data_IF_693497499786
#
_entry.id   IF_693497499786
#
_cell.length_a   1.000
_cell.length_b   1.000
_cell.length_c   1.000
_cell.angle_alpha   90.00
_cell.angle_beta   90.00
_cell.angle_gamma   90.00
#
_symmetry.space_group_name_H-M   'P 1'
#
loop_
_entity.id
_entity.type
_entity.pdbx_description
1 polymer ?
#
# COMPACT_ATOMS: atom_id res chain seq x y z
N UNK A 1 16.85 19.08 21.70
CA UNK A 1 16.98 18.28 20.33
C UNK A 1 18.48 17.82 20.61
N UNK A 2 19.12 16.63 20.28
CA UNK A 2 20.34 16.22 20.29
C UNK A 2 21.42 16.75 19.29
N UNK A 3 22.50 16.67 19.16
CA UNK A 3 23.66 16.65 18.51
C UNK A 3 23.48 16.19 17.05
N UNK A 4 23.72 16.55 15.66
CA UNK A 4 23.90 15.46 14.75
C UNK A 4 24.69 14.43 15.08
N UNK A 5 26.07 14.98 15.50
CA UNK A 5 26.92 13.37 15.76
C UNK A 5 26.70 12.43 17.03
N UNK A 6 26.08 12.78 17.96
CA UNK A 6 24.93 12.62 18.84
C UNK A 6 23.97 11.14 18.20
N UNK A 7 23.35 12.06 17.11
CA UNK A 7 22.04 10.85 16.45
C UNK A 7 22.83 10.08 15.26
N UNK A 8 24.00 10.78 14.86
CA UNK A 8 24.78 9.55 13.96
C UNK A 8 25.36 8.33 14.36
N UNK A 9 25.50 8.94 15.83
CA UNK A 9 26.43 7.68 16.52
C UNK A 9 25.44 6.82 16.59
N UNK A 10 24.28 7.17 17.18
CA UNK A 10 23.17 6.27 17.85
C UNK A 10 22.98 5.91 16.26
N UNK A 11 22.22 5.99 15.37
CA UNK A 11 22.37 5.76 13.89
C UNK A 11 23.21 4.56 13.85
N UNK A 12 24.36 4.73 13.89
CA UNK A 12 25.40 4.10 13.53
C UNK A 12 25.35 2.88 14.48
N UNK A 13 25.26 2.84 15.60
CA UNK A 13 25.59 1.95 16.54
C UNK A 13 24.90 0.84 16.40
N UNK A 14 23.67 1.22 16.50
CA UNK A 14 21.98 0.41 16.47
C UNK A 14 22.02 -0.18 15.18
N UNK A 15 22.70 0.39 14.35
CA UNK A 15 22.54 -0.66 13.04
C UNK A 15 23.78 -1.17 12.88
N UNK A 16 24.94 -1.12 13.35
CA UNK A 16 25.86 -2.21 13.58
C UNK A 16 26.13 -3.04 15.02
N UNK A 17 24.74 -2.93 15.73
CA UNK A 17 24.56 -3.72 16.65
C UNK A 17 25.75 -3.90 17.61
N UNK A 18 26.61 -2.41 17.96
CA UNK A 18 27.74 -2.11 18.57
C UNK A 18 27.65 -0.94 20.04
N UNK A 19 27.32 -1.20 21.22
CA UNK A 19 27.46 -0.64 21.99
C UNK A 19 27.92 -1.75 23.00
N UNK A 20 28.27 -0.49 24.34
CA UNK A 20 28.98 -1.69 25.57
C UNK A 20 28.28 -2.17 26.04
N UNK A 21 27.22 -1.86 26.90
CA UNK A 21 26.23 -2.90 27.57
C UNK A 21 24.71 -1.82 27.13
N UNK A 22 23.52 -2.78 27.76
CA UNK A 22 21.99 -2.43 27.60
C UNK A 22 21.57 -1.27 28.14
N UNK A 23 22.65 -0.18 29.12
CA UNK A 23 22.10 0.92 29.92
C UNK A 23 22.62 1.87 28.05
N UNK A 24 23.87 1.82 27.59
CA UNK A 24 24.12 2.60 26.17
C UNK A 24 23.12 2.03 25.04
N UNK A 25 22.81 0.86 25.12
CA UNK A 25 21.33 0.67 24.00
C UNK A 25 20.30 1.67 24.19
N UNK A 26 19.92 1.70 25.83
CA UNK A 26 18.48 2.14 25.24
C UNK A 26 18.78 3.48 25.28
N UNK A 27 19.88 4.05 26.33
CA UNK A 27 20.45 5.37 25.54
C UNK A 27 20.27 5.85 24.27
N UNK A 28 21.19 5.53 23.14
CA UNK A 28 20.82 5.65 21.86
C UNK A 28 19.82 5.32 21.35
N UNK A 29 18.76 4.08 21.60
CA UNK A 29 17.37 4.41 21.41
C UNK A 29 17.06 5.38 21.46
N UNK A 30 16.65 6.14 22.69
CA UNK A 30 16.25 7.06 22.71
C UNK A 30 16.81 8.22 21.79
N UNK A 31 17.77 8.21 21.72
CA UNK A 31 18.31 9.69 20.60
C UNK A 31 17.88 8.88 19.01
N UNK A 32 17.90 7.94 18.99
CA UNK A 32 17.37 7.18 17.85
C UNK A 32 15.92 7.54 17.35
N UNK A 33 15.24 7.13 18.54
CA UNK A 33 13.67 7.43 18.37
C UNK A 33 13.17 9.09 18.82
N UNK A 34 13.71 9.79 19.16
CA UNK A 34 13.66 11.05 19.46
C UNK A 34 13.98 12.00 17.92
N UNK A 35 14.89 11.42 17.50
CA UNK A 35 15.47 12.14 16.13
C UNK A 35 14.59 12.32 15.10
N UNK A 36 13.87 10.40 15.48
CA UNK A 36 12.85 10.50 14.20
C UNK A 36 11.56 10.73 14.89
N UNK A 37 10.87 10.85 16.08
CA UNK A 37 9.53 11.65 16.43
C UNK A 37 9.88 13.20 16.20
N UNK A 38 11.20 14.24 15.64
CA UNK A 38 11.12 15.12 15.22
C UNK A 38 10.83 15.86 13.54
N UNK A 39 10.57 14.63 12.73
CA UNK A 39 9.89 14.78 11.31
C UNK A 39 8.42 14.48 11.46
N UNK A 40 7.90 13.88 12.21
CA UNK A 40 6.43 13.80 12.40
C UNK A 40 5.50 15.49 12.24
N UNK A 41 5.88 16.41 13.32
CA UNK A 41 4.98 17.18 12.97
C UNK A 41 5.66 18.38 11.81
N UNK A 42 6.80 18.42 11.27
CA UNK A 42 7.01 18.81 9.94
C UNK A 42 6.22 17.93 8.35
N UNK A 43 6.32 16.39 8.91
CA UNK A 43 5.89 15.49 7.91
C UNK A 43 3.92 16.07 8.02
N UNK A 44 3.31 16.25 9.05
CA UNK A 44 1.59 16.70 9.43
C UNK A 44 1.41 18.14 8.72
N UNK A 45 1.67 18.55 9.28
CA UNK A 45 1.97 20.28 8.64
C UNK A 45 2.47 20.35 6.80
N UNK A 46 3.22 19.38 6.79
CA UNK A 46 3.52 19.51 5.05
C UNK A 46 2.45 18.66 4.33
N UNK A 47 1.70 17.93 5.16
CA UNK A 47 0.89 16.95 4.49
C UNK A 47 -0.39 17.38 3.86
N UNK A 48 -0.77 18.78 5.31
CA UNK A 48 -1.74 19.35 5.25
C UNK A 48 -1.61 20.52 4.14
N UNK A 49 -0.33 21.16 4.30
CA UNK A 49 -0.19 22.38 3.06
C UNK A 49 -0.56 21.79 1.46
N UNK A 50 0.11 20.49 1.18
CA UNK A 50 -0.16 20.15 0.18
C UNK A 50 -1.19 19.70 -0.05
N UNK A 51 -2.58 19.02 1.01
CA UNK A 51 -3.81 18.89 0.50
C UNK A 51 -4.39 20.59 0.53
N UNK A 52 -3.98 21.23 1.19
CA UNK A 52 -4.57 22.70 0.86
C UNK A 52 -4.01 23.18 -0.72
N UNK A 53 -2.72 23.08 -1.27
CA UNK A 53 -2.41 23.26 -2.35
C UNK A 53 -3.07 22.73 -3.83
N UNK A 54 -3.75 21.38 -3.20
CA UNK A 54 -4.37 20.48 -4.05
C UNK A 54 -5.75 20.89 -4.31
N UNK A 55 -6.48 21.82 -3.64
CA UNK A 55 -7.84 21.65 -3.12
C UNK A 55 -8.45 22.02 -4.48
N UNK A 56 -7.93 22.94 -5.10
CA UNK A 56 -8.25 23.22 -6.52
C UNK A 56 -7.69 22.95 -7.53
N UNK A 57 -7.17 22.01 -7.73
CA UNK A 57 -5.80 20.89 -8.38
C UNK A 57 -7.47 20.14 -9.34
N UNK A 58 -8.53 19.81 -9.16
CA UNK A 58 -9.67 20.06 -10.01
C UNK A 58 -9.81 18.30 -10.55
N UNK A 59 -8.99 17.39 -10.03
CA UNK A 59 -8.76 16.09 -9.90
C UNK A 59 -8.91 15.10 -8.74
N UNK A 60 -9.23 14.16 -8.69
CA UNK A 60 -8.96 13.14 -7.84
C UNK A 60 -7.79 12.42 -7.27
N UNK A 61 -7.31 12.58 -6.43
CA UNK A 61 -6.23 12.07 -5.58
C UNK A 61 -6.35 11.42 -4.11
N UNK A 62 -5.13 10.70 -3.62
CA UNK A 62 -5.22 10.32 -2.25
C UNK A 62 -4.03 10.66 -1.98
N UNK A 63 -4.14 11.12 -0.85
CA UNK A 63 -2.69 11.30 0.02
C UNK A 63 -2.92 11.11 1.63
N UNK A 64 -1.69 10.40 1.89
CA UNK A 64 -1.24 10.05 3.32
C UNK A 64 0.13 10.23 3.71
N UNK A 65 0.36 9.95 4.83
CA UNK A 65 1.78 10.28 4.94
C UNK A 65 1.94 9.22 5.86
N UNK A 66 3.51 8.86 6.12
CA UNK A 66 3.89 7.70 6.67
C UNK A 66 4.99 8.08 7.36
N UNK A 67 5.22 7.34 8.88
CA UNK A 67 6.39 7.77 9.46
C UNK A 67 7.48 6.49 9.16
N UNK A 68 8.63 6.65 8.76
CA UNK A 68 9.39 5.48 8.60
C UNK A 68 10.06 4.75 9.63
N UNK A 69 9.52 3.23 9.96
CA UNK A 69 9.87 2.58 10.79
C UNK A 69 11.34 2.12 11.28
N UNK A 70 11.66 2.31 12.65
CA UNK A 70 12.76 1.94 13.09
C UNK A 70 13.85 0.51 12.43
N UNK A 71 13.25 -0.20 12.14
CA UNK A 71 13.80 -1.25 11.48
C UNK A 71 14.17 -1.30 10.17
N UNK A 72 13.26 -0.53 9.03
CA UNK A 72 13.85 -0.17 7.89
C UNK A 72 14.89 0.87 7.68
N UNK A 73 14.58 1.69 9.30
CA UNK A 73 15.59 2.94 9.06
C UNK A 73 17.35 2.21 9.12
N UNK A 74 17.16 0.95 10.15
CA UNK A 74 18.35 0.50 10.63
C UNK A 74 18.96 -0.31 9.21
N UNK A 75 18.34 -1.28 8.30
CA UNK A 75 18.32 -1.57 7.26
C UNK A 75 18.95 -1.07 6.12
N UNK A 76 18.50 0.51 6.11
CA UNK A 76 19.00 1.54 5.50
C UNK A 76 20.09 1.84 5.19
N UNK A 77 20.19 1.91 6.80
CA UNK A 77 21.91 2.54 7.12
C UNK A 77 23.25 0.93 7.02
N UNK A 78 22.26 0.64 6.96
CA UNK A 78 23.27 -0.99 6.79
C UNK A 78 23.80 -0.77 5.63
N UNK A 79 22.68 -1.42 4.48
CA UNK A 79 22.84 -1.44 2.75
C UNK A 79 23.77 -0.20 2.14
N UNK A 80 23.48 0.99 2.73
CA UNK A 80 23.39 2.28 1.92
C UNK A 80 24.92 3.00 2.62
N UNK A 81 25.40 2.57 3.81
CA UNK A 81 26.57 2.71 4.64
C UNK A 81 26.70 4.40 4.92
N UNK A 82 25.35 5.32 4.67
CA UNK A 82 25.46 6.74 5.21
C UNK A 82 24.87 6.87 6.47
N UNK A 83 25.19 8.62 6.92
CA UNK A 83 24.41 8.63 8.43
C UNK A 83 23.03 8.56 8.31
N UNK A 84 22.97 8.59 9.51
CA UNK A 84 21.15 9.11 10.01
C UNK A 84 21.04 10.25 9.73
N UNK A 85 21.82 11.17 9.96
CA UNK A 85 21.20 12.84 9.59
C UNK A 85 21.36 13.26 8.17
N UNK A 86 22.00 12.29 7.55
CA UNK A 86 21.23 12.35 5.67
C UNK A 86 20.48 11.56 5.15
N UNK A 87 19.70 10.83 5.94
CA UNK A 87 18.69 10.18 5.58
C UNK A 87 16.93 11.14 5.28
N UNK A 88 16.70 11.01 4.00
CA UNK A 88 15.90 12.04 3.59
C UNK A 88 14.56 11.35 3.54
N UNK A 89 14.43 10.47 3.99
CA UNK A 89 13.09 9.32 3.74
C UNK A 89 12.57 9.20 4.96
N UNK A 90 12.96 9.75 6.24
CA UNK A 90 12.46 9.16 7.36
C UNK A 90 10.99 9.74 7.96
N UNK A 91 10.58 10.98 7.01
CA UNK A 91 9.19 11.55 7.04
C UNK A 91 8.45 11.37 5.35
N UNK A 92 7.89 10.57 5.09
CA UNK A 92 6.99 10.44 3.74
C UNK A 92 5.90 10.69 3.58
N UNK A 93 5.58 11.46 2.54
CA UNK A 93 4.30 11.47 1.92
C UNK A 93 4.19 10.92 0.99
N UNK A 94 2.79 10.22 0.37
CA UNK A 94 2.40 9.70 -0.87
C UNK A 94 1.40 9.71 -1.43
N UNK A 95 1.75 10.31 -2.57
CA UNK A 95 0.34 10.98 -3.65
C UNK A 95 0.14 9.96 -4.33
N UNK A 96 -1.56 8.97 -4.57
CA UNK A 96 -1.66 8.80 -5.56
C UNK A 96 -2.94 9.65 -6.33
N UNK A 97 -2.25 9.09 -7.58
CA UNK A 97 -3.17 9.52 -8.78
C UNK A 97 -4.20 8.90 -9.87
N UNK A 98 -4.87 8.90 -10.74
CA UNK A 98 -5.83 8.32 -11.45
C UNK A 98 -4.37 7.50 -12.80
N UNK A 99 -4.03 8.37 -13.12
CA UNK A 99 -3.26 8.32 -15.17
C UNK A 99 -1.70 8.86 -14.50
N UNK A 100 -0.75 8.08 -15.12
CA UNK A 100 0.84 8.56 -15.32
C UNK A 100 0.70 10.00 -15.61
N UNK A 101 0.01 10.59 -16.38
CA UNK A 101 -0.09 11.81 -17.05
C UNK A 101 -0.14 12.85 -15.96
N UNK A 102 -1.54 12.06 -14.85
CA UNK A 102 -1.89 13.16 -13.84
C UNK A 102 -0.53 13.02 -12.69
N UNK A 103 0.45 12.65 -12.69
CA UNK A 103 1.81 12.49 -11.79
C UNK A 103 2.31 14.15 -12.25
N UNK A 104 2.39 14.01 -13.97
CA UNK A 104 3.00 15.41 -14.40
C UNK A 104 2.67 16.39 -14.16
N UNK A 105 1.45 16.49 -14.30
CA UNK A 105 0.39 17.71 -13.96
C UNK A 105 0.51 17.66 -12.66
N UNK A 106 0.26 16.74 -11.73
CA UNK A 106 0.38 17.68 -10.54
C UNK A 106 2.20 18.00 -9.99
N UNK A 107 2.91 17.37 -10.51
CA UNK A 107 4.19 17.74 -10.19
C UNK A 107 4.48 19.37 -10.57
N UNK A 108 4.03 19.40 -12.14
CA UNK A 108 4.17 20.36 -12.34
C UNK A 108 3.33 21.66 -11.77
N UNK A 109 2.12 21.54 -11.14
CA UNK A 109 1.26 22.38 -10.23
C UNK A 109 1.82 22.58 -9.02
N UNK A 110 2.68 21.59 -7.96
CA UNK A 110 3.06 21.84 -7.07
C UNK A 110 4.33 23.21 -7.34
N UNK A 111 5.19 22.24 -7.96
CA UNK A 111 6.37 23.62 -8.89
C UNK A 111 5.84 24.70 -8.41
N UNK A 112 4.59 24.84 -9.45
CA UNK A 112 4.18 26.66 -9.76
C UNK A 112 3.79 27.09 -8.49
N UNK A 113 3.08 26.52 -7.24
CA UNK A 113 2.15 26.65 -6.22
C UNK A 113 3.40 26.82 -5.29
N UNK A 114 4.47 26.11 -4.94
CA UNK A 114 5.58 26.23 -3.49
C UNK A 114 6.19 27.57 -4.26
N UNK A 115 6.90 27.62 -5.38
CA UNK A 115 7.28 28.89 -5.09
C UNK A 115 6.77 30.38 -4.98
N UNK A 116 5.48 30.45 -4.78
CA UNK A 116 4.70 31.28 -4.57
C UNK A 116 4.19 31.67 -2.65
N UNK A 117 4.71 30.68 -2.01
CA UNK A 117 4.11 30.35 -0.23
C UNK A 117 5.88 30.39 -0.13
N UNK A 118 6.63 29.91 -0.27
CA UNK A 118 7.83 30.06 0.67
C UNK A 118 7.78 29.32 2.16
N UNK A 119 6.25 28.09 2.42
CA UNK A 119 5.95 27.38 3.43
C UNK A 119 6.81 26.14 4.02
N UNK A 120 7.76 25.75 2.40
CA UNK A 120 8.44 24.52 1.97
C UNK A 120 9.33 24.65 0.90
N UNK A 121 10.06 24.19 0.92
CA UNK A 121 11.14 23.98 -0.76
C UNK A 121 10.98 22.55 -1.37
N UNK A 122 11.14 22.22 -2.38
CA UNK A 122 11.86 21.75 -3.01
C UNK A 122 13.02 21.53 -3.90
N UNK A 123 13.75 20.48 -2.95
CA UNK A 123 15.32 20.71 -2.91
C UNK A 123 16.06 19.78 -4.17
N UNK A 124 15.03 18.35 -4.43
CA UNK A 124 15.95 17.56 -5.63
C UNK A 124 14.49 17.11 -5.90
N UNK A 125 14.28 16.50 -7.45
CA UNK A 125 13.27 15.82 -7.45
C UNK A 125 14.13 14.78 -8.38
N UNK A 126 13.62 13.50 -8.13
CA UNK A 126 14.07 11.92 -9.62
C UNK A 126 12.48 11.36 -9.67
N UNK A 127 12.93 11.30 -11.29
CA UNK A 127 11.60 10.42 -11.53
C UNK A 127 12.46 8.84 -12.31
N UNK A 128 11.41 8.20 -11.31
CA UNK A 128 11.49 6.39 -11.56
C UNK A 128 10.98 5.95 -12.51
N UNK A 129 10.03 6.69 -13.36
CA UNK A 129 8.68 6.31 -13.89
C UNK A 129 9.09 6.08 -15.39
N UNK A 130 10.32 6.02 -15.93
CA UNK A 130 10.49 5.76 -17.34
C UNK A 130 11.31 4.77 -17.23
N UNK A 131 12.76 4.56 -16.60
CA UNK A 131 13.16 3.56 -16.62
C UNK A 131 12.76 2.03 -16.09
N UNK A 132 12.06 2.69 -14.22
CA UNK A 132 12.14 2.02 -13.49
C UNK A 132 13.92 2.30 -12.72
N UNK A 133 13.82 1.37 -11.46
CA UNK A 133 14.83 1.03 -10.66
C UNK A 133 15.37 -0.34 -11.08
N UNK A 134 16.79 -0.20 -11.39
CA UNK A 134 17.69 -1.21 -12.11
C UNK A 134 17.11 -2.58 -11.22
N UNK A 135 16.86 -2.58 -10.04
CA UNK A 135 16.70 -4.06 -9.44
C UNK A 135 15.29 -4.71 -9.76
N UNK A 136 13.87 -3.85 -8.98
CA UNK A 136 13.24 -4.32 -8.82
C UNK A 136 12.29 -4.12 -10.18
N UNK A 137 12.08 -2.55 -11.03
CA UNK A 137 11.66 -2.03 -11.47
C UNK A 137 10.85 -1.35 -11.06
N UNK A 138 11.18 -0.98 -9.64
CA UNK A 138 10.49 0.61 -9.12
C UNK A 138 9.76 1.38 -9.83
N UNK A 139 8.84 1.75 -9.87
CA UNK A 139 8.58 3.08 -10.31
C UNK A 139 7.46 4.07 -9.64
N UNK A 140 8.12 5.42 -9.81
CA UNK A 140 7.32 6.45 -9.12
C UNK A 140 8.12 7.53 -9.08
N UNK A 141 7.50 9.26 -9.08
CA UNK A 141 7.99 10.01 -9.32
C UNK A 141 8.58 10.75 -7.52
N UNK A 142 9.91 11.10 -7.42
CA UNK A 142 10.22 11.03 -6.34
C UNK A 142 10.59 13.13 -5.94
N UNK A 143 10.13 13.72 -5.08
CA UNK A 143 10.42 15.00 -4.83
C UNK A 143 10.97 14.86 -3.21
N UNK A 144 12.11 15.49 -3.28
CA UNK A 144 12.26 15.87 -1.90
C UNK A 144 12.22 17.29 -1.75
N UNK A 145 11.45 17.03 -0.65
CA UNK A 145 10.98 18.37 0.22
C UNK A 145 11.53 19.03 1.44
N UNK A 146 11.77 20.68 2.08
CA UNK A 146 12.79 20.50 2.75
C UNK A 146 11.50 21.40 3.87
N UNK A 147 11.60 21.15 5.02
CA UNK A 147 10.33 22.06 5.96
C UNK A 147 11.24 22.45 7.16
N UNK A 148 11.30 23.24 8.04
CA UNK A 148 11.97 23.44 9.13
C UNK A 148 13.55 22.60 9.74
N UNK A 149 14.08 22.72 8.61
CA UNK A 149 15.25 22.29 8.58
C UNK A 149 15.34 20.56 8.76
N UNK A 150 13.94 19.66 8.41
CA UNK A 150 14.19 18.46 7.93
C UNK A 150 13.74 18.00 6.58
N UNK A 151 14.08 17.02 6.05
CA UNK A 151 13.97 16.32 4.53
C UNK A 151 12.82 15.66 4.65
N UNK A 152 11.77 15.56 3.44
CA UNK A 152 10.93 14.48 3.76
C UNK A 152 10.56 14.57 2.32
N UNK A 153 10.09 12.93 2.02
CA UNK A 153 10.51 12.52 0.44
C UNK A 153 8.78 11.99 0.12
N UNK A 154 8.21 13.27 -0.81
CA UNK A 154 6.91 13.01 -1.55
C UNK A 154 7.51 12.40 -2.45
N UNK A 155 6.02 10.89 -2.63
CA UNK A 155 6.04 9.86 -3.58
C UNK A 155 4.80 10.01 -4.36
N UNK A 156 5.20 10.72 -5.49
CA UNK A 156 3.85 10.95 -6.56
C UNK A 156 3.93 9.58 -7.21
N UNK A 157 2.92 8.53 -7.23
CA UNK A 157 2.31 7.88 -8.41
C UNK A 157 1.19 7.58 -8.76
N UNK A 158 1.13 7.32 -9.94
CA UNK A 158 -0.37 6.26 -10.65
C UNK A 158 -1.28 5.25 -9.71
N UNK A 159 -2.04 5.53 -10.43
CA UNK A 159 -2.57 4.03 -9.99
C UNK A 159 -1.90 2.83 -10.12
N UNK A 160 -1.70 2.25 -11.10
CA UNK A 160 -0.88 1.32 -11.86
C UNK A 160 0.39 1.06 -10.96
N UNK A 161 1.18 2.14 -10.88
CA UNK A 161 2.76 2.15 -10.00
C UNK A 161 2.30 1.57 -8.53
N UNK A 162 1.27 2.36 -7.83
CA UNK A 162 1.08 1.81 -6.66
C UNK A 162 0.71 0.63 -6.66
N UNK A 163 -0.37 -0.19 -7.24
CA UNK A 163 -0.86 -1.17 -7.49
C UNK A 163 0.57 -2.59 -7.46
N UNK A 164 1.28 -2.26 -8.79
CA UNK A 164 2.84 -2.73 -8.59
C UNK A 164 3.22 -2.82 -6.63
N UNK A 165 3.43 -1.69 -6.81
CA UNK A 165 4.28 -1.08 -5.04
C UNK A 165 3.73 -2.17 -4.12
N UNK A 166 2.02 -2.64 -4.26
CA UNK A 166 1.84 -3.07 -3.14
C UNK A 166 1.61 -4.72 -3.59
N UNK A 167 1.44 -5.12 -4.17
CA UNK A 167 1.95 -6.30 -5.00
C UNK A 167 2.83 -7.14 -4.58
N UNK A 168 4.48 -6.71 -5.17
CA UNK A 168 5.47 -6.73 -4.80
C UNK A 168 5.60 -7.07 -3.17
N UNK A 169 5.09 -5.84 -2.34
CA UNK A 169 4.81 -6.03 -0.76
C UNK A 169 4.19 -7.52 -0.41
N UNK A 170 3.36 -7.70 -0.84
CA UNK A 170 2.62 -8.91 -0.50
C UNK A 170 2.90 -9.63 -0.44
N UNK A 171 3.52 -10.01 -1.93
CA UNK A 171 4.48 -11.26 -2.18
C UNK A 171 5.81 -11.64 -1.24
N UNK A 172 6.46 -10.24 -1.16
CA UNK A 172 7.23 -10.14 0.14
C UNK A 172 6.74 -10.96 1.25
N UNK A 173 5.63 -10.68 2.04
CA UNK A 173 5.26 -11.48 2.70
C UNK A 173 5.02 -12.80 2.82
N UNK A 174 4.58 -13.68 1.74
CA UNK A 174 3.85 -14.65 1.29
C UNK A 174 5.35 -15.51 1.25
N UNK A 175 6.31 -14.63 0.42
CA UNK A 175 7.58 -15.46 0.50
C UNK A 175 8.63 -15.37 1.19
N UNK A 176 8.26 -14.48 2.21
CA UNK A 176 9.05 -14.15 3.55
C UNK A 176 10.94 -13.76 3.06
N UNK A 177 10.61 -12.77 1.95
CA UNK A 177 12.10 -12.24 1.69
C UNK A 177 11.49 -10.90 1.50
N UNK A 178 12.59 -9.84 1.81
CA UNK A 178 12.27 -8.61 1.60
C UNK A 178 12.59 -7.84 -0.35
N UNK A 179 11.50 -8.39 -1.39
CA UNK A 179 11.72 -8.31 -2.58
C UNK A 179 12.57 -7.11 -3.12
N UNK A 180 11.64 -5.61 -2.42
CA UNK A 180 11.95 -4.93 -3.27
C UNK A 180 13.69 -4.15 -2.76
N UNK A 181 13.82 -4.90 -1.53
CA UNK A 181 15.23 -4.74 -1.25
C UNK A 181 16.23 -5.76 -1.80
N UNK A 182 15.92 -6.68 -2.80
CA UNK A 182 16.86 -6.95 -3.65
C UNK A 182 16.86 -8.79 -2.64
N UNK A 183 16.36 -8.86 -2.15
CA UNK A 183 16.45 -9.92 -1.51
C UNK A 183 15.18 -11.54 -1.86
N UNK A 184 15.80 -12.62 -1.75
CA UNK A 184 15.10 -14.00 -2.33
C UNK A 184 15.62 -14.13 -4.02
N UNK A 185 14.90 -14.90 -4.65
CA UNK A 185 15.46 -15.12 -5.74
C UNK A 185 15.55 -14.67 -6.83
N UNK A 186 16.78 -14.64 -7.72
CA UNK A 186 16.55 -13.43 -8.49
C UNK A 186 15.28 -13.52 -9.47
N UNK A 187 14.86 -15.02 -9.95
CA UNK A 187 14.14 -14.59 -11.03
C UNK A 187 12.58 -14.14 -10.58
N UNK A 188 12.22 -13.89 -9.27
CA UNK A 188 10.67 -13.67 -8.74
C UNK A 188 10.70 -12.26 -8.64
N UNK A 189 12.17 -11.60 -8.49
CA UNK A 189 12.76 -10.30 -8.81
C UNK A 189 12.31 -9.87 -10.15
N UNK A 190 12.83 -10.54 -11.02
CA UNK A 190 12.71 -10.63 -12.83
C UNK A 190 11.28 -10.59 -12.96
N UNK A 191 10.41 -11.35 -12.33
CA UNK A 191 9.32 -11.44 -12.69
C UNK A 191 8.64 -9.81 -12.22
N UNK A 192 8.63 -9.37 -11.44
CA UNK A 192 8.47 -8.24 -10.80
C UNK A 192 8.74 -6.97 -11.85
N UNK A 193 9.97 -6.88 -12.66
CA UNK A 193 10.96 -6.16 -12.97
C UNK A 193 10.20 -6.31 -14.60
N UNK A 194 9.60 -7.44 -15.29
CA UNK A 194 8.99 -7.48 -16.75
C UNK A 194 7.50 -6.91 -16.61
N UNK A 195 7.24 -7.76 -15.23
CA UNK A 195 5.62 -7.07 -14.89
C UNK A 195 5.61 -4.88 -14.96
N UNK A 196 6.72 -4.67 -14.33
CA UNK A 196 6.68 -3.27 -14.50
C UNK A 196 6.87 -2.23 -15.63
N UNK A 197 7.79 -3.19 -16.57
CA UNK A 197 7.75 -2.82 -17.51
C UNK A 197 6.63 -3.03 -18.38
N UNK A 198 5.48 -4.26 -18.33
CA UNK A 198 4.40 -4.29 -19.18
C UNK A 198 3.66 -3.14 -18.85
N UNK A 199 3.23 -3.23 -17.27
CA UNK A 199 2.64 -1.78 -16.38
C UNK A 199 2.97 -0.48 -17.37
N UNK A 200 4.33 -0.23 -17.31
CA UNK A 200 5.05 1.15 -18.21
C UNK A 200 4.28 0.74 -19.48
N UNK A 201 4.37 0.41 -20.53
CA UNK A 201 3.79 0.24 -21.73
C UNK A 201 2.01 0.60 -21.94
N UNK A 202 1.50 -0.20 -20.90
CA UNK A 202 -0.30 -0.06 -20.64
C UNK A 202 -0.46 1.73 -20.31
N UNK A 203 0.49 2.06 -19.43
CA UNK A 203 0.53 3.44 -19.00
C UNK A 203 0.52 4.82 -19.75
N UNK A 204 1.69 4.12 -20.44
CA UNK A 204 1.70 4.61 -22.32
C UNK A 204 0.93 4.63 -23.60
N UNK A 205 -0.04 3.74 -23.17
CA UNK A 205 -1.62 3.58 -23.69
C UNK A 205 -0.69 3.01 -24.83
N UNK A 206 0.23 2.21 -24.94
CA UNK A 206 1.07 1.08 -26.25
C UNK A 206 0.26 -0.34 -26.02
N UNK A 207 0.52 -0.87 -26.72
CA UNK A 207 0.25 -2.50 -26.49
C UNK A 207 1.15 -3.15 -26.14
N UNK A 208 1.82 -4.09 -24.94
CA UNK A 208 2.95 -4.55 -24.91
C UNK A 208 3.04 -5.52 -26.16
N UNK A 209 4.37 -6.02 -25.95
CA UNK A 209 4.39 -6.55 -27.18
C UNK A 209 4.02 -8.50 -26.83
N UNK A 210 3.79 -9.48 -27.80
CA UNK A 210 3.55 -10.90 -27.16
C UNK A 210 4.58 -11.00 -26.42
N UNK A 211 5.80 -11.15 -26.69
CA UNK A 211 7.17 -11.27 -26.39
C UNK A 211 7.55 -11.00 -24.57
N UNK A 212 7.07 -9.84 -24.67
CA UNK A 212 6.98 -9.27 -23.08
C UNK A 212 5.82 -10.27 -21.90
N UNK A 213 4.70 -10.39 -22.84
CA UNK A 213 3.82 -11.04 -21.97
C UNK A 213 3.85 -12.19 -22.18
N UNK A 214 4.23 -13.00 -23.00
CA UNK A 214 4.30 -14.61 -22.25
C UNK A 214 5.92 -14.60 -21.88
N UNK A 215 7.05 -14.05 -21.61
CA UNK A 215 8.09 -13.79 -20.84
C UNK A 215 6.89 -13.56 -18.98
N UNK A 216 6.63 -12.94 -18.92
CA UNK A 216 5.70 -12.38 -17.62
C UNK A 216 4.81 -13.84 -17.40
N UNK A 217 4.18 -14.67 -18.42
CA UNK A 217 3.90 -15.39 -18.21
C UNK A 217 4.18 -16.57 -17.56
N UNK A 218 5.11 -17.00 -18.65
CA UNK A 218 6.41 -17.93 -18.09
C UNK A 218 7.01 -17.62 -17.06
N UNK A 219 7.55 -16.61 -16.59
CA UNK A 219 8.61 -16.43 -15.81
C UNK A 219 7.27 -16.50 -14.34
N UNK A 220 5.98 -16.14 -14.19
CA UNK A 220 4.95 -16.55 -13.16
C UNK A 220 5.00 -17.58 -12.85
N UNK A 221 5.04 -18.87 -13.74
CA UNK A 221 4.54 -20.27 -13.33
C UNK A 221 6.34 -21.10 -12.74
N UNK A 222 7.49 -20.67 -12.97
CA UNK A 222 8.37 -20.48 -12.19
C UNK A 222 8.35 -20.04 -11.40
N UNK A 223 8.28 -19.00 -11.22
CA UNK A 223 8.32 -18.04 -9.70
C UNK A 223 7.04 -18.36 -8.55
N UNK A 224 5.48 -19.39 -9.36
CA UNK A 224 5.05 -19.65 -8.47
C UNK A 224 5.54 -20.86 -7.46
N UNK A 225 6.09 -21.79 -8.50
CA UNK A 225 7.15 -22.85 -7.76
C UNK A 225 7.98 -22.76 -7.06
N UNK A 226 8.51 -21.83 -7.38
CA UNK A 226 9.96 -21.16 -6.33
C UNK A 226 9.57 -20.81 -4.93
N UNK A 227 8.06 -19.80 -4.76
CA UNK A 227 8.20 -19.35 -3.82
C UNK A 227 7.48 -20.91 -2.83
N UNK A 228 6.36 -21.32 -3.47
CA UNK A 228 5.91 -22.58 -2.71
C UNK A 228 6.91 -23.56 -2.38
N UNK A 229 8.29 -23.57 -3.21
CA UNK A 229 9.72 -24.63 -2.49
C UNK A 229 10.12 -24.65 -1.61
N UNK A 230 9.97 -22.63 -1.22
CA UNK A 230 10.92 -21.82 -0.22
C UNK A 230 10.45 -22.54 1.19
N UNK A 231 11.66 -22.86 2.01
CA UNK A 231 11.68 -22.78 3.20
C UNK A 231 10.56 -21.86 4.30
N UNK A 232 11.20 -20.48 3.84
CA UNK A 232 10.07 -19.37 3.98
C UNK A 232 8.78 -18.98 3.76
N UNK A 233 8.46 -19.15 2.72
CA UNK A 233 7.13 -20.02 2.22
C UNK A 233 6.17 -19.89 3.54
N UNK A 234 5.30 -19.00 3.42
CA UNK A 234 4.17 -19.04 4.57
C UNK A 234 2.67 -19.01 3.69
N UNK A 235 1.76 -20.19 3.72
CA UNK A 235 0.88 -19.74 3.72
C UNK A 235 -0.48 -19.62 4.94
N UNK A 236 -1.44 -18.28 4.00
CA UNK A 236 -2.15 -17.73 5.42
C UNK A 236 -3.61 -17.90 5.24
N UNK A 237 -4.30 -18.08 5.71
CA UNK A 237 -5.74 -17.81 5.74
C UNK A 237 -5.84 -16.97 6.11
N UNK A 238 -5.53 -15.71 6.03
CA UNK A 238 -6.03 -14.36 6.51
C UNK A 238 -7.41 -13.53 5.36
N UNK A 239 -8.11 -12.79 5.81
CA UNK A 239 -9.04 -12.39 5.32
C UNK A 239 -9.08 -11.30 5.12
N UNK A 240 -8.95 -9.90 4.58
CA UNK A 240 -9.37 -8.60 4.41
C UNK A 240 -10.88 -8.16 5.77
N UNK A 241 -10.74 -7.98 6.75
CA UNK A 241 -11.77 -7.81 7.77
C UNK A 241 -12.15 -6.90 7.98
N UNK A 242 -13.22 -6.32 6.62
CA UNK A 242 -13.80 -5.33 6.69
C UNK A 242 -14.69 -4.52 7.85
N UNK A 243 -14.99 -5.59 8.44
CA UNK A 243 -15.97 -5.07 9.89
C UNK A 243 -14.63 -4.17 10.43
N UNK A 244 -13.65 -4.12 9.95
CA UNK A 244 -12.12 -3.46 10.82
C UNK A 244 -12.12 -1.61 9.96
N UNK A 245 -12.31 -1.63 8.67
CA UNK A 245 -12.51 -0.76 8.31
C UNK A 245 -13.54 0.07 8.21
N UNK A 246 -14.74 -0.64 8.26
CA UNK A 246 -15.90 -0.11 8.98
C UNK A 246 -15.83 0.92 10.26
N UNK A 247 -15.29 -0.17 11.29
CA UNK A 247 -14.83 0.53 12.54
C UNK A 247 -13.73 1.78 12.70
N UNK A 248 -12.89 1.56 12.16
CA UNK A 248 -12.00 2.62 11.55
C UNK A 248 -12.57 4.18 11.11
N UNK A 249 -13.66 3.60 9.74
CA UNK A 249 -14.50 4.76 9.90
C UNK A 249 -15.34 5.42 10.69
N UNK A 250 -16.10 4.72 11.44
CA UNK A 250 -17.02 4.71 13.00
C UNK A 250 -16.16 6.10 13.59
N UNK A 251 -14.61 5.41 14.09
CA UNK A 251 -14.06 5.94 15.29
C UNK A 251 -13.07 7.60 14.01
N UNK A 252 -13.09 7.55 13.03
CA UNK A 252 -12.68 8.72 12.50
C UNK A 252 -14.20 9.57 12.13
N UNK A 253 -15.01 9.25 12.01
CA UNK A 253 -16.43 10.23 12.00
C UNK A 253 -16.56 11.06 13.08
N UNK A 254 -16.26 10.30 14.80
CA UNK A 254 -16.16 11.06 15.41
C UNK A 254 -15.10 11.83 16.30
N UNK A 255 -13.72 11.75 15.50
CA UNK A 255 -13.09 12.53 15.38
C UNK A 255 -13.03 13.51 14.11
N UNK A 256 -13.56 15.13 13.33
CA UNK A 256 -14.06 14.50 12.30
C UNK A 256 -12.91 15.84 12.31
N UNK A 257 -12.39 16.46 10.76
CA UNK A 257 -11.79 17.22 10.67
C UNK A 257 -9.77 17.16 10.69
N UNK A 258 -9.07 17.64 9.83
CA UNK A 258 -7.46 17.50 10.28
C UNK A 258 -7.45 16.32 10.04
N UNK A 259 -6.01 15.69 10.13
CA UNK A 259 -4.90 14.81 9.84
C UNK A 259 -5.08 14.10 11.13
N UNK A 260 -5.89 12.77 10.89
CA UNK A 260 -5.76 11.93 12.07
C UNK A 260 -4.61 10.70 11.72
N UNK A 261 -3.71 10.28 12.56
CA UNK A 261 -2.66 9.39 13.14
C UNK A 261 -3.23 8.31 13.46
N UNK A 262 -2.88 6.54 12.78
CA UNK A 262 -3.14 5.80 12.83
C UNK A 262 -1.86 4.66 13.13
N UNK A 263 -1.58 3.81 14.32
CA UNK A 263 -0.97 2.64 14.14
C UNK A 263 -1.84 1.56 13.88
N UNK A 264 -1.23 1.14 12.69
CA UNK A 264 -1.37 -0.46 11.76
C UNK A 264 -0.25 -1.08 12.60
N UNK A 265 -1.02 -2.86 12.89
CA UNK A 265 -0.40 -3.89 13.49
C UNK A 265 -0.56 -4.66 12.63
N UNK A 266 0.47 -5.11 11.94
CA UNK A 266 0.45 -6.62 10.86
C UNK A 266 1.36 -7.37 11.46
N UNK A 267 1.10 -8.84 11.76
CA UNK A 267 1.58 -10.10 11.81
C UNK A 267 2.04 -10.85 10.24
N UNK A 268 3.30 -11.02 9.87
CA UNK A 268 4.08 -11.41 9.38
C UNK A 268 4.17 -13.23 9.14
N UNK A 269 3.92 -13.51 10.44
CA UNK A 269 3.69 -14.96 10.49
C UNK A 269 1.98 -15.62 10.34
N UNK A 270 1.02 -14.49 10.54
CA UNK A 270 -0.17 -14.89 10.12
C UNK A 270 -0.80 -14.20 8.58
N UNK A 271 0.78 -13.49 8.01
CA UNK A 271 -0.52 -13.25 7.42
C UNK A 271 -1.20 -11.69 7.29
N UNK A 272 -1.47 -11.35 8.43
CA UNK A 272 -3.09 -10.95 8.58
C UNK A 272 -2.63 -9.88 9.51
N UNK A 273 -3.93 -8.67 9.40
CA UNK A 273 -3.97 -7.60 10.20
C UNK A 273 -4.44 -7.60 11.56
N UNK A 274 -3.88 -7.30 12.43
CA UNK A 274 -4.07 -7.68 13.97
C UNK A 274 -4.86 -6.90 15.23
N UNK A 275 -4.36 -5.55 14.64
CA UNK A 275 -4.92 -4.66 15.57
C UNK A 275 -4.18 -3.22 14.68
N UNK A 276 -5.49 -1.67 15.23
CA UNK A 276 -5.20 -0.84 14.99
C UNK A 276 -5.63 0.44 16.08
N UNK A 277 -4.68 1.33 16.47
CA UNK A 277 -5.51 2.65 16.82
C UNK A 277 -5.48 3.83 16.31
N UNK A 278 -6.21 4.36 17.02
CA UNK A 278 -5.80 6.42 16.63
C UNK A 278 -4.79 6.95 18.21
N UNK A 279 -4.15 7.80 17.04
CA UNK A 279 -3.13 8.13 18.35
C UNK A 279 -3.38 9.29 18.46
N UNK A 280 -3.07 10.32 19.00
CA UNK A 280 -3.42 11.66 19.15
C UNK A 280 -2.70 12.44 17.99
N UNK A 281 -2.96 13.83 17.42
CA UNK A 281 -2.71 14.76 16.39
C UNK A 281 -1.79 15.28 16.95
N UNK A 282 -1.24 15.11 18.28
CA UNK A 282 -0.07 15.92 19.08
C UNK A 282 1.57 14.95 18.56
N UNK A 283 2.45 15.38 17.94
CA UNK A 283 3.59 14.68 17.46
C UNK A 283 3.84 13.80 18.41
N UNK A 284 4.07 14.31 19.92
CA UNK A 284 4.70 13.86 20.88
C UNK A 284 4.07 12.35 21.40
N UNK A 285 2.44 12.79 21.85
CA UNK A 285 1.77 11.48 22.50
C UNK A 285 1.84 10.86 21.29
N UNK A 286 1.32 11.16 19.67
CA UNK A 286 1.17 10.08 18.92
C UNK A 286 2.52 9.14 18.25
N UNK A 287 3.69 9.43 18.74
CA UNK A 287 5.13 8.98 18.63
C UNK A 287 5.13 8.03 19.70
N UNK A 288 5.17 8.52 21.06
CA UNK A 288 5.33 7.82 22.42
C UNK A 288 4.36 6.41 22.27
N UNK A 289 3.05 6.26 21.73
CA UNK A 289 2.21 5.80 21.83
C UNK A 289 2.62 4.78 20.73
N UNK A 290 3.43 5.23 19.46
CA UNK A 290 4.22 4.05 18.58
C UNK A 290 5.15 3.56 19.04
N UNK A 291 6.09 4.21 19.63
CA UNK A 291 7.06 2.99 20.09
C UNK A 291 6.56 2.20 20.99
N UNK A 292 5.39 2.35 21.81
CA UNK A 292 4.96 1.70 23.20
C UNK A 292 4.26 0.20 22.32
N UNK A 293 3.74 0.38 21.30
CA UNK A 293 3.39 -0.33 20.47
C UNK A 293 4.56 -1.29 19.53
N UNK A 294 5.70 -0.63 19.21
CA UNK A 294 6.70 -1.26 18.41
C UNK A 294 7.45 -2.07 19.64
N UNK A 295 7.34 -1.68 20.85
CA UNK A 295 8.01 -2.59 21.64
C UNK A 295 6.97 -3.84 22.57
N UNK A 296 5.74 -3.31 22.10
CA UNK A 296 4.37 -4.80 22.18
C UNK A 296 4.17 -5.59 21.26
N UNK A 297 5.07 -5.35 20.13
CA UNK A 297 4.87 -5.78 18.59
C UNK A 297 6.18 -5.77 18.15
N UNK A 298 7.22 -6.59 18.53
CA UNK A 298 8.46 -6.13 18.03
C UNK A 298 8.44 -7.41 16.66
N UNK A 299 9.56 -6.58 15.77
CA UNK A 299 9.80 -7.41 14.47
C UNK A 299 10.50 -8.39 14.65
N UNK A 300 11.44 -9.10 15.56
CA UNK A 300 11.46 -10.73 15.78
C UNK A 300 10.89 -11.19 16.55
N UNK A 301 9.65 -11.17 16.55
CA UNK A 301 8.46 -11.58 16.78
C UNK A 301 7.47 -11.94 15.06
N UNK A 302 8.19 -10.91 14.39
CA UNK A 302 7.14 -11.16 12.99
C UNK A 302 6.44 -10.08 12.94
N UNK A 303 6.03 -8.78 13.79
CA UNK A 303 5.29 -8.16 13.81
C UNK A 303 5.39 -6.78 13.11
N UNK A 304 4.92 -6.10 12.77
CA UNK A 304 5.11 -4.61 11.63
C UNK A 304 3.96 -3.64 12.18
N UNK A 305 4.64 -2.76 12.85
CA UNK A 305 3.96 -1.53 13.01
C UNK A 305 4.23 -0.43 12.66
N UNK A 306 2.88 0.14 11.93
CA UNK A 306 3.45 1.07 11.43
C UNK A 306 2.68 2.31 11.73
N UNK A 307 2.81 3.88 11.72
CA UNK A 307 2.19 4.92 12.00
C UNK A 307 1.89 5.73 10.07
N UNK A 308 0.78 5.54 10.20
CA UNK A 308 -0.01 6.50 8.96
C UNK A 308 -0.94 7.33 9.23
N UNK A 309 -0.37 8.45 8.92
CA UNK A 309 -1.56 9.89 8.76
C UNK A 309 -2.12 10.30 7.69
N UNK A 310 -3.48 10.26 7.69
CA UNK A 310 -4.77 10.30 6.36
C UNK A 310 -5.34 11.29 6.81
N UNK A 311 -6.35 12.12 6.26
CA UNK A 311 -7.50 13.28 6.46
C UNK A 311 -9.11 12.21 6.45
N UNK A 312 -8.81 11.21 5.81
CA UNK A 312 -9.59 10.52 5.70
C UNK A 312 -9.18 8.48 5.65
N UNK A 313 -9.82 7.91 6.31
CA UNK A 313 -9.64 6.61 6.67
C UNK A 313 -9.31 5.23 5.39
N UNK A 314 -10.54 5.87 4.34
CA UNK A 314 -11.00 5.38 3.62
C UNK A 314 -9.26 5.15 2.28
N UNK A 315 -8.48 6.73 2.24
CA UNK A 315 -6.97 6.74 2.20
C UNK A 315 -6.18 6.16 2.38
N UNK A 316 -6.28 5.35 3.84
CA UNK A 316 -5.12 4.31 4.35
C UNK A 316 -5.53 3.00 3.64
N UNK A 317 -6.45 3.08 3.64
CA UNK A 317 -6.95 1.28 2.68
C UNK A 317 -5.87 1.67 1.22
N UNK A 318 -6.28 2.84 0.71
CA UNK A 318 -5.85 3.15 -0.46
C UNK A 318 -4.58 3.41 -0.98
N UNK A 319 -3.88 3.64 -0.17
CA UNK A 319 -2.50 3.77 -0.26
C UNK A 319 -1.65 2.79 0.60
N UNK A 320 -2.25 2.43 1.21
CA UNK A 320 -1.71 0.69 2.32
C UNK A 320 -2.48 -0.61 2.52
N UNK A 321 -2.68 -0.76 1.58
CA UNK A 321 -3.74 -1.85 1.36
C UNK A 321 -3.47 -3.54 2.03
N UNK A 322 -2.03 -3.30 1.81
CA UNK A 322 -1.04 -4.45 1.77
C UNK A 322 -1.05 -5.30 3.47
N UNK A 323 -1.35 -3.83 4.75
CA UNK A 323 -1.63 -4.20 6.05
C UNK A 323 -2.96 -4.83 5.91
N UNK A 324 -3.95 -4.53 5.31
CA UNK A 324 -5.54 -4.89 5.71
C UNK A 324 -5.38 -6.66 5.35
N UNK A 325 -4.64 -7.15 5.05
CA UNK A 325 -4.48 -8.70 4.72
C UNK A 325 -4.86 -9.25 3.43
N UNK A 326 -4.52 -10.38 3.46
CA UNK A 326 -4.23 -11.10 1.84
C UNK A 326 -5.38 -12.13 1.39
N UNK A 327 -5.95 -11.19 0.84
CA UNK A 327 -7.25 -11.75 0.37
C UNK A 327 -8.09 -12.33 -0.72
N UNK A 328 -6.74 -13.80 -1.15
CA UNK A 328 -6.77 -14.88 -1.61
C UNK A 328 -5.22 -15.24 -1.66
N UNK A 329 -4.94 -16.63 -1.86
CA UNK A 329 -3.79 -17.36 -2.13
C UNK A 329 -4.05 -18.09 -3.36
N UNK A 330 -5.00 -18.16 -4.36
CA UNK A 330 -5.12 -18.70 -5.79
C UNK A 330 -4.65 -18.35 -6.11
N UNK A 331 -3.79 -16.69 -6.70
CA UNK A 331 -2.99 -16.50 -7.44
C UNK A 331 -1.67 -15.65 -6.76
N UNK A 332 -1.01 -16.27 -6.26
CA UNK A 332 0.65 -15.55 -5.39
C UNK A 332 0.73 -14.26 -6.21
N UNK A 333 0.87 -14.49 -7.62
CA UNK A 333 1.32 -13.94 -8.82
C UNK A 333 -0.34 -13.45 -9.48
N UNK A 334 -0.43 -12.50 -9.76
CA UNK A 334 -1.68 -12.34 -10.25
C UNK A 334 -1.13 -12.61 -11.83
N UNK A 335 -2.04 -12.53 -13.12
CA UNK A 335 -2.28 -13.25 -14.26
C UNK A 335 -1.81 -11.81 -15.06
N UNK A 336 -1.06 -11.59 -15.96
CA UNK A 336 -1.48 -10.15 -16.88
C UNK A 336 -2.62 -9.71 -17.30
N UNK A 337 -3.36 -10.83 -17.30
CA UNK A 337 -5.13 -9.96 -17.86
C UNK A 337 -5.81 -9.92 -16.63
N UNK A 338 -5.44 -10.24 -15.29
CA UNK A 338 -5.74 -10.37 -14.38
C UNK A 338 -5.72 -8.89 -13.63
N UNK A 339 -4.46 -8.32 -13.77
CA UNK A 339 -4.13 -7.25 -13.71
C UNK A 339 -4.25 -5.94 -14.53
N UNK A 340 -4.59 -6.47 -15.86
CA UNK A 340 -4.49 -5.67 -17.25
C UNK A 340 -6.10 -4.93 -16.58
N UNK A 341 -7.17 -6.07 -16.55
CA UNK A 341 -8.58 -5.77 -16.75
C UNK A 341 -8.96 -5.08 -14.99
N UNK A 342 -8.06 -5.63 -13.64
CA UNK A 342 -7.56 -4.81 -13.06
C UNK A 342 -7.64 -3.22 -12.92
N UNK A 343 -6.84 -2.75 -14.01
CA UNK A 343 -6.83 -1.43 -14.61
C UNK A 343 -7.73 -0.50 -14.86
N UNK A 344 -8.33 -1.59 -16.20
CA UNK A 344 -9.01 -0.70 -17.30
C UNK A 344 -10.23 -0.23 -16.95
N UNK A 345 -10.86 -0.74 -15.20
CA UNK A 345 -11.94 -0.42 -14.92
C UNK A 345 -11.82 0.09 -13.08
N UNK A 346 -12.79 1.20 -13.46
CA UNK A 346 -12.85 1.87 -11.83
C UNK A 346 -12.83 1.10 -10.89
N UNK A 347 -11.88 0.01 -9.87
CA UNK A 347 -11.57 -0.38 -9.02
C UNK A 347 -12.49 0.08 -7.64
N UNK A 348 -13.60 -0.57 -7.80
CA UNK A 348 -14.48 0.49 -6.46
C UNK A 348 -14.97 -1.56 -5.75
N UNK A 349 -14.72 -2.10 -6.34
CA UNK A 349 -15.10 -3.86 -5.73
C UNK A 349 -13.76 -4.60 -5.79
N UNK A 350 -14.12 -5.26 -4.99
CA UNK A 350 -13.01 -6.94 -4.37
C UNK A 350 -13.26 -7.87 -5.51
N UNK A 351 -12.02 -8.43 -5.40
CA UNK A 351 -11.54 -9.85 -6.46
C UNK A 351 -12.73 -10.67 -6.46
N UNK A 352 -12.94 -10.94 -5.00
CA UNK A 352 -14.68 -11.94 -4.92
C UNK A 352 -15.88 -11.60 -5.56
N UNK A 353 -15.80 -10.30 -5.70
CA UNK A 353 -16.78 -9.24 -5.73
C UNK A 353 -16.87 -9.51 -7.66
N UNK A 354 -15.53 -9.35 -8.26
CA UNK A 354 -15.29 -9.00 -9.39
C UNK A 354 -16.43 -10.85 -10.38
N UNK A 355 -15.40 -11.36 -9.25
CA UNK A 355 -15.42 -13.22 -9.70
C UNK A 355 -16.50 -13.80 -9.63
N UNK A 356 -17.67 -13.09 -8.96
CA UNK A 356 -19.11 -13.71 -8.97
C UNK A 356 -19.86 -12.87 -9.56
N UNK A 357 -19.50 -11.59 -10.42
CA UNK A 357 -20.76 -11.20 -11.07
C UNK A 357 -19.79 -11.74 -12.35
N UNK A 358 -18.92 -12.21 -12.45
CA UNK A 358 -18.30 -13.14 -13.84
C UNK A 358 -18.82 -14.27 -13.80
N UNK A 359 -19.30 -14.72 -12.80
CA UNK A 359 -20.20 -16.51 -12.82
C UNK A 359 -21.43 -16.29 -13.02
N UNK A 360 -21.99 -15.42 -12.65
CA UNK A 360 -24.06 -15.09 -12.65
C UNK A 360 -23.97 -14.37 -14.19
N UNK A 361 -22.47 -13.62 -14.62
CA UNK A 361 -22.91 -13.15 -16.06
C UNK A 361 -22.90 -14.33 -17.18
N UNK A 362 -21.44 -14.76 -17.29
CA UNK A 362 -21.16 -16.32 -17.87
C UNK A 362 -22.41 -16.88 -18.02
N UNK A 363 -23.23 -17.04 -16.78
CA UNK A 363 -24.05 -18.19 -16.69
C UNK A 363 -25.23 -17.34 -16.72
N UNK A 364 -25.59 -15.69 -17.49
CA UNK A 364 -26.78 -15.53 -17.59
C UNK A 364 -27.64 -15.69 -16.58
N UNK A 365 -27.77 -15.34 -14.85
CA UNK A 365 -28.21 -15.30 -14.46
C UNK A 365 -28.49 -13.63 -13.99
N UNK A 366 -29.42 -13.46 -14.70
CA UNK A 366 -29.80 -11.86 -15.15
C UNK A 366 -31.88 -11.77 -14.38
N UNK A 367 -32.21 -10.89 -13.86
CA UNK A 367 -33.59 -10.08 -13.39
C UNK A 367 -34.32 -11.72 -12.75
N UNK A 368 -35.11 -12.13 -13.26
CA UNK A 368 -36.02 -13.15 -13.05
C UNK A 368 -35.26 -14.62 -13.29
N UNK A 369 -34.04 -15.07 -13.87
CA UNK A 369 -33.22 -16.00 -13.66
C UNK A 369 -32.52 -16.00 -12.32
N UNK A 370 -32.75 -16.47 -11.51
CA UNK A 370 -31.83 -16.77 -10.05
C UNK A 370 -31.18 -17.79 -9.70
N UNK A 371 -30.51 -17.65 -8.53
CA UNK A 371 -29.89 -18.83 -8.41
C UNK A 371 -29.70 -18.89 -6.91
N UNK A 372 -29.59 -20.17 -6.03
CA UNK A 372 -29.65 -19.68 -4.40
C UNK A 372 -27.78 -19.82 -4.86
N UNK A 373 -28.07 -19.06 -2.92
CA UNK A 373 -27.05 -18.66 -2.52
C UNK A 373 -25.72 -19.40 -2.24
N UNK A 374 -26.51 -20.93 -1.61
CA UNK A 374 -25.69 -22.05 -1.27
C UNK A 374 -25.27 -22.72 -2.92
N UNK A 375 -25.84 -22.75 -3.94
CA UNK A 375 -25.54 -23.10 -5.54
C UNK A 375 -24.50 -22.54 -5.51
N UNK A 376 -24.58 -20.82 -5.59
CA UNK A 376 -23.71 -19.92 -6.26
C UNK A 376 -22.33 -20.25 -5.47
N UNK A 377 -21.80 -20.44 -4.11
CA UNK A 377 -21.40 -20.35 -2.88
C UNK A 377 -20.78 -22.03 -3.21
N UNK A 378 -21.11 -22.83 -3.40
CA UNK A 378 -20.54 -24.21 -2.93
C UNK A 378 -20.19 -25.40 -4.73
N UNK A 379 -21.05 -24.95 -5.30
CA UNK A 379 -20.61 -24.93 -6.94
C UNK A 379 -20.10 -23.94 -7.69
N UNK A 380 -20.74 -22.73 -8.48
CA UNK A 380 -20.29 -22.02 -8.90
C UNK A 380 -19.36 -20.98 -8.41
N UNK A 381 -19.21 -20.49 -7.38
CA UNK A 381 -17.59 -20.11 -6.80
C UNK A 381 -17.23 -20.47 -5.81
N UNK A 382 -17.09 -21.64 -5.72
CA UNK A 382 -15.99 -22.25 -4.73
C UNK A 382 -15.12 -22.08 -4.61
N UNK A 383 -14.13 -21.38 -5.60
CA UNK A 383 -12.97 -20.66 -5.46
C UNK A 383 -12.95 -19.39 -4.88
N UNK A 384 -14.11 -18.77 -4.28
CA UNK A 384 -14.68 -17.46 -3.75
C UNK A 384 -14.30 -17.55 -2.67
N UNK A 385 -13.00 -17.46 -1.98
CA UNK A 385 -12.67 -17.22 -0.28
C UNK A 385 -13.72 -16.31 0.27
N UNK A 386 -13.93 -15.27 0.07
CA UNK A 386 -14.47 -13.87 0.14
C UNK A 386 -16.12 -14.00 -0.26
N UNK A 387 -16.38 -14.83 -0.29
CA UNK A 387 -17.78 -15.48 -0.79
C UNK A 387 -18.86 -13.96 -0.33
N UNK A 388 -19.01 -14.55 0.99
CA UNK A 388 -20.38 -13.86 1.66
C UNK A 388 -19.91 -12.05 1.82
N UNK A 389 -18.68 -11.45 1.68
CA UNK A 389 -18.21 -10.33 1.94
C UNK A 389 -18.72 -9.78 0.18
N UNK A 390 -18.22 -10.19 -0.55
CA UNK A 390 -17.39 -9.60 -1.68
C UNK A 390 -19.71 -10.14 -2.41
N UNK A 391 -20.63 -10.83 -1.72
CA UNK A 391 -21.77 -11.04 -2.57
C UNK A 391 -22.07 -10.04 -1.87
N UNK A 392 -22.49 -9.55 -0.11
CA UNK A 392 -23.32 -8.08 0.27
C UNK A 392 -22.25 -6.95 -0.26
N UNK A 393 -21.18 -6.46 -0.53
CA UNK A 393 -20.69 -5.25 -1.09
C UNK A 393 -21.50 -5.41 -2.32
N UNK A 394 -21.73 -6.28 -3.23
CA UNK A 394 -22.39 -6.94 -4.32
C UNK A 394 -24.04 -6.02 -4.52
N UNK A 395 -24.80 -6.39 -3.38
CA UNK A 395 -25.56 -6.14 -3.12
C UNK A 395 -25.83 -4.63 -2.50
N UNK A 396 -25.34 -4.17 -2.02
CA UNK A 396 -24.96 -2.69 -1.07
C UNK A 396 -24.88 -1.80 -2.63
N UNK A 397 -24.01 -2.34 -3.45
CA UNK A 397 -24.08 -1.89 -4.63
C UNK A 397 -25.28 -1.99 -5.60
N UNK A 398 -25.81 -2.72 -5.05
CA UNK A 398 -27.05 -2.95 -6.03
C UNK A 398 -26.86 -3.88 -7.29
N UNK A 399 -25.47 -3.93 -7.51
CA UNK A 399 -24.96 -4.72 -8.87
C UNK A 399 -25.72 -6.02 -9.11
N UNK A 400 -26.42 -6.58 -7.49
CA UNK A 400 -26.69 -7.92 -7.81
C UNK A 400 -27.92 -7.81 -6.75
N UNK A 401 -29.04 -8.66 -6.98
CA UNK A 401 -30.38 -8.15 -6.62
C UNK A 401 -30.92 -9.77 -5.95
N UNK A 402 -31.43 -9.53 -4.73
CA UNK A 402 -32.09 -10.83 -4.33
C UNK A 402 -33.98 -10.84 -4.59
N UNK A 403 -33.97 -11.90 -5.04
CA UNK A 403 -35.46 -12.61 -5.42
C UNK A 403 -35.97 -12.29 -4.15
N UNK A 404 -37.96 -11.29 -4.49
CA UNK A 404 -38.65 -11.60 -3.11
C UNK A 404 -39.14 -12.94 -3.51
N UNK A 405 -39.13 -13.49 -4.29
CA UNK A 405 -39.95 -14.64 -4.34
C UNK A 405 -39.39 -15.92 -3.86
N UNK A 406 -38.04 -15.86 -3.72
CA UNK A 406 -37.24 -17.38 -4.10
C UNK A 406 -36.04 -17.65 -3.03
N UNK A 407 -35.82 -16.14 -2.97
CA UNK A 407 -34.44 -15.98 -2.15
C UNK A 407 -33.25 -15.78 -3.22
N UNK A 408 -33.66 -16.14 -4.27
CA UNK A 408 -32.56 -16.78 -4.94
C UNK A 408 -31.55 -14.93 -5.84
N UNK A 409 -30.23 -15.23 -6.08
CA UNK A 409 -29.88 -13.76 -5.92
C UNK A 409 -29.36 -13.92 -7.61
N UNK A 410 -29.52 -13.12 -8.32
CA UNK A 410 -29.33 -12.81 -9.98
C UNK A 410 -28.59 -10.94 -10.34
N UNK A 411 -27.75 -10.69 -11.50
CA UNK A 411 -27.72 -9.93 -11.64
C UNK A 411 -28.83 -8.63 -11.71
N UNK A 412 -28.45 -7.35 -11.22
CA UNK A 412 -29.62 -6.48 -11.04
C UNK A 412 -29.78 -5.69 -12.61
N UNK A 413 -30.45 -6.04 -13.58
CA UNK A 413 -30.87 -5.81 -15.09
C UNK A 413 -30.93 -4.07 -15.65
N UNK A 414 -31.32 -3.53 -14.01
CA UNK A 414 -30.93 -1.99 -14.66
C UNK A 414 -29.42 -1.62 -14.50
N UNK A 415 -28.77 -2.32 -13.69
CA UNK A 415 -27.61 -1.50 -13.48
C UNK A 415 -26.83 -2.22 -15.11
N UNK A 416 -27.09 -3.17 -16.23
CA UNK A 416 -26.60 -3.99 -17.02
C UNK A 416 -25.13 -3.40 -17.22
N UNK A 417 -25.45 -1.96 -17.54
CA UNK A 417 -24.34 -1.49 -18.79
C UNK A 417 -23.39 -1.00 -17.46
N UNK A 418 -23.21 -1.18 -16.18
CA UNK A 418 -22.64 -0.62 -14.90
C UNK A 418 -21.68 -2.26 -14.68
N UNK A 419 -22.32 -3.15 -14.72
CA UNK A 419 -22.30 -4.44 -14.20
C UNK A 419 -21.14 -4.91 -15.41
N UNK A 420 -21.52 -4.88 -16.70
CA UNK A 420 -20.56 -5.14 -18.02
C UNK A 420 -19.33 -4.47 -17.86
N UNK A 421 -19.14 -3.41 -17.11
CA UNK A 421 -18.09 -2.34 -16.74
C UNK A 421 -16.97 -3.60 -15.93
N UNK A 422 -17.72 -4.57 -14.93
CA UNK A 422 -17.07 -4.82 -14.13
C UNK A 422 -16.61 -6.56 -14.58
N UNK A 423 -17.64 -7.19 -15.59
CA UNK A 423 -17.14 -8.36 -16.32
C UNK A 423 -16.34 -8.39 -17.74
#
# INVERSE_FOLDING_TARGET
MYSKTKVDRAGLALAKDKYRDENEYFELEEVFDEYRKAHLQPLSETTLELQHLLSNYGAQYYIAQRLKRKPQIIRKLNRLSVRLTQLQDIGGCRIIVQKNSDVDRIHKYLIDKVNSQNVFTIDRTTDYRDLGRDYTGYRSLHVILKRGGVHLELQIRSRIQHYWSESIERTSVIYGYHLKEGEGDERVIGYFKNLSDVFYEIEAGREPSIDKRLKVDELRGECEQLIEQSDRYKVFDSFVNEDIIKTLTEKESKNSGGLNNWILVFDWNAGAFVSWDIVSRNPNDAVETYIEYEKMFPVESGYEVVLVGSSEVATVRQTHSHYFGIESYHNILESLDTSIVGFSRKIDIDIGARQILSTLHRRRFWGKKTVSVDTLSNHFCKSVLTFESSLRSLQERQLVQVSSLNGGISLNIHKKSEIEQYV
#
